data_IF_333606078275
#
_entry.id   IF_333606078275
#
_cell.length_a   1.000
_cell.length_b   1.000
_cell.length_c   1.000
_cell.angle_alpha   90.00
_cell.angle_beta   90.00
_cell.angle_gamma   90.00
#
_symmetry.space_group_name_H-M   'P 1'
#
loop_
_entity.id
_entity.type
_entity.pdbx_description
1 polymer ?
#
# COMPACT_ATOMS: atom_id res chain seq x y z
N UNK A 1 -34.32 11.64 -12.42
CA UNK A 1 -34.01 10.82 -11.02
C UNK A 1 -33.39 11.45 -9.82
N UNK A 2 -33.84 12.06 -8.83
CA UNK A 2 -33.45 12.37 -8.01
C UNK A 2 -33.92 12.24 -6.04
N UNK A 3 -33.56 11.47 -5.68
CA UNK A 3 -34.07 11.36 -4.20
C UNK A 3 -33.12 10.05 -3.66
N UNK A 4 -32.35 8.94 -3.93
CA UNK A 4 -31.84 8.47 -3.53
C UNK A 4 -30.09 8.74 -2.40
N UNK A 5 -29.83 9.50 -2.97
CA UNK A 5 -28.43 9.98 -2.79
C UNK A 5 -28.45 10.66 -1.71
N UNK A 6 -29.48 11.40 -0.66
CA UNK A 6 -29.40 11.95 0.04
C UNK A 6 -29.73 10.97 1.80
N UNK A 7 -30.05 9.71 1.77
CA UNK A 7 -30.18 9.66 2.92
C UNK A 7 -29.02 9.30 3.59
N UNK A 8 -28.52 9.46 4.52
CA UNK A 8 -26.97 8.91 5.10
C UNK A 8 -27.03 7.09 5.95
N UNK A 9 -28.50 6.91 5.75
CA UNK A 9 -28.59 5.29 6.12
C UNK A 9 -28.04 4.75 4.84
N UNK A 10 -29.07 5.13 3.85
CA UNK A 10 -28.68 4.42 2.41
C UNK A 10 -26.85 3.78 2.16
N UNK A 11 -26.55 5.62 2.36
CA UNK A 11 -25.09 5.45 2.36
C UNK A 11 -24.25 4.65 3.16
N UNK A 12 -24.88 5.06 4.51
CA UNK A 12 -23.65 4.00 5.47
C UNK A 12 -24.42 2.50 5.07
N UNK A 13 -24.81 2.05 4.73
CA UNK A 13 -25.51 0.58 4.12
C UNK A 13 -24.57 0.10 3.11
N UNK A 14 -24.66 1.24 1.80
CA UNK A 14 -23.57 1.11 0.91
C UNK A 14 -22.06 0.44 1.43
N UNK A 15 -21.85 1.31 2.40
CA UNK A 15 -20.32 0.96 3.14
C UNK A 15 -20.22 -0.23 3.70
N UNK A 16 -21.16 -0.53 4.54
CA UNK A 16 -21.62 -1.78 5.12
C UNK A 16 -21.55 -2.95 4.23
N UNK A 17 -21.85 -3.07 2.96
CA UNK A 17 -21.97 -4.11 1.96
C UNK A 17 -20.60 -4.31 1.73
N UNK A 18 -19.92 -3.44 1.62
CA UNK A 18 -17.98 -3.17 0.76
C UNK A 18 -17.18 -3.51 1.82
N UNK A 19 -17.61 -3.50 2.86
CA UNK A 19 -16.76 -3.30 4.75
C UNK A 19 -16.68 -5.24 4.23
N UNK A 20 -18.20 -6.10 4.45
CA UNK A 20 -18.26 -7.30 4.28
C UNK A 20 -17.78 -8.02 3.19
N UNK A 21 -17.56 -7.60 2.17
CA UNK A 21 -17.06 -8.32 1.35
C UNK A 21 -15.50 -7.94 0.87
N UNK A 22 -15.12 -7.42 2.32
CA UNK A 22 -13.32 -7.24 1.86
C UNK A 22 -13.00 -8.14 3.11
N UNK A 23 -13.44 -8.83 3.33
CA UNK A 23 -13.23 -10.57 4.25
C UNK A 23 -12.42 -9.97 5.41
N UNK A 24 -12.20 -9.08 5.84
CA UNK A 24 -11.36 -8.60 7.23
C UNK A 24 -11.57 -9.06 8.25
N UNK A 25 -9.99 -8.72 9.10
CA UNK A 25 -9.99 -9.82 10.26
C UNK A 25 -10.91 -8.89 11.50
N UNK A 26 -11.69 -9.70 12.40
CA UNK A 26 -12.59 -9.39 13.33
C UNK A 26 -12.60 -7.85 13.75
N UNK A 27 -11.44 -7.30 13.90
CA UNK A 27 -11.04 -6.10 14.63
C UNK A 27 -11.22 -4.74 14.14
N UNK A 28 -10.78 -5.34 12.70
CA UNK A 28 -10.46 -4.14 11.32
C UNK A 28 -12.13 -4.11 10.98
N UNK A 29 -12.93 -5.05 10.66
CA UNK A 29 -14.32 -5.02 10.23
C UNK A 29 -15.33 -4.15 11.53
N UNK A 30 -15.30 -4.90 12.40
CA UNK A 30 -16.00 -4.12 13.33
C UNK A 30 -15.72 -2.42 13.77
N UNK A 31 -14.56 -2.59 13.64
CA UNK A 31 -14.41 -0.65 13.75
C UNK A 31 -14.53 -0.16 12.69
N UNK A 32 -14.88 -0.42 11.58
CA UNK A 32 -15.22 -0.40 9.75
C UNK A 32 -16.48 -0.20 9.84
N UNK A 33 -17.29 -0.86 10.51
CA UNK A 33 -18.89 -1.00 10.96
C UNK A 33 -19.09 -0.45 11.93
N UNK A 34 -18.61 0.55 12.54
CA UNK A 34 -19.06 1.31 14.00
C UNK A 34 -19.04 2.83 13.07
N UNK A 35 -17.91 2.75 12.44
CA UNK A 35 -18.05 3.95 11.64
C UNK A 35 -19.16 4.19 10.88
N UNK A 36 -19.40 3.44 10.22
CA UNK A 36 -20.45 3.11 9.26
C UNK A 36 -21.92 3.52 10.26
N UNK A 37 -21.69 2.90 11.19
CA UNK A 37 -22.96 3.13 12.46
C UNK A 37 -23.21 4.39 12.97
N UNK A 38 -21.93 5.26 12.87
CA UNK A 38 -21.88 6.61 13.22
C UNK A 38 -22.42 7.33 11.92
N UNK A 39 -21.96 7.09 11.17
CA UNK A 39 -22.49 8.06 9.50
C UNK A 39 -23.55 8.25 9.25
N UNK A 40 -24.52 7.16 9.93
CA UNK A 40 -25.91 6.86 10.03
C UNK A 40 -26.52 7.96 10.53
N UNK A 41 -26.17 8.73 11.26
CA UNK A 41 -26.56 9.21 12.77
C UNK A 41 -26.62 10.75 12.80
N UNK A 42 -24.89 10.91 11.59
CA UNK A 42 -24.16 12.32 12.09
C UNK A 42 -25.00 13.15 10.41
N UNK A 43 -25.32 14.58 10.69
CA UNK A 43 -26.14 15.08 9.92
C UNK A 43 -25.29 15.05 8.79
N UNK A 44 -26.04 14.94 7.24
CA UNK A 44 -24.64 14.45 6.67
C UNK A 44 -24.03 16.15 5.74
N UNK A 45 -24.77 17.34 6.69
CA UNK A 45 -23.97 18.84 5.89
C UNK A 45 -22.97 18.72 7.13
N UNK A 46 -22.38 18.02 8.11
CA UNK A 46 -21.62 18.79 8.70
C UNK A 46 -20.34 17.91 8.52
N UNK A 47 -19.52 18.19 9.09
CA UNK A 47 -17.52 18.17 8.99
C UNK A 47 -17.19 16.69 9.27
N UNK A 48 -17.67 16.37 10.44
CA UNK A 48 -17.88 14.48 10.88
C UNK A 48 -18.48 13.98 10.03
N UNK A 49 -19.33 14.00 9.30
CA UNK A 49 -19.40 13.72 8.44
C UNK A 49 -18.80 13.05 7.36
N UNK A 50 -18.75 14.64 6.34
CA UNK A 50 -17.09 14.23 5.72
C UNK A 50 -15.96 13.87 6.39
N UNK A 51 -15.44 14.28 7.40
CA UNK A 51 -14.02 13.28 7.83
C UNK A 51 -14.81 11.81 8.09
N UNK A 52 -15.57 11.21 8.34
CA UNK A 52 -15.92 9.54 8.23
C UNK A 52 -16.54 8.95 7.16
N UNK A 53 -16.88 9.67 5.85
CA UNK A 53 -16.91 9.35 4.79
C UNK A 53 -15.67 9.53 3.80
N UNK A 54 -14.58 10.17 4.12
CA UNK A 54 -13.06 10.03 3.90
C UNK A 54 -12.38 9.49 4.18
N UNK A 55 -12.63 8.62 5.45
CA UNK A 55 -11.71 7.13 5.90
C UNK A 55 -12.48 6.35 5.64
N UNK A 56 -13.67 5.92 4.99
CA UNK A 56 -14.52 4.95 5.19
C UNK A 56 -13.56 5.05 3.46
N UNK A 57 -13.93 5.67 2.60
CA UNK A 57 -13.81 5.46 0.73
C UNK A 57 -12.05 5.67 1.09
N UNK A 58 -10.79 6.23 1.80
CA UNK A 58 -9.30 6.01 1.85
C UNK A 58 -9.09 4.53 2.44
N UNK A 59 -10.10 3.63 3.00
CA UNK A 59 -9.49 2.87 3.61
C UNK A 59 -10.25 1.15 2.65
N UNK A 60 -11.49 1.73 2.38
CA UNK A 60 -11.75 0.93 1.30
C UNK A 60 -10.92 0.45 0.01
N UNK A 61 -10.25 1.79 -0.37
CA UNK A 61 -9.31 1.67 -1.83
C UNK A 61 -8.40 1.02 -1.52
N UNK A 62 -7.95 0.55 -0.69
CA UNK A 62 -6.40 -0.22 -0.04
C UNK A 62 -6.82 -1.27 -0.77
N UNK A 63 -5.55 -2.31 -1.06
CA UNK A 63 -5.62 -3.21 -1.94
C UNK A 63 -5.58 -4.63 -0.68
N UNK A 64 -6.73 -4.94 -0.53
CA UNK A 64 -6.86 -6.02 0.79
C UNK A 64 -6.83 -6.97 -0.11
N UNK A 65 -6.27 -8.41 0.18
CA UNK A 65 -6.04 -9.43 0.19
C UNK A 65 -5.76 -9.91 -1.77
N UNK A 66 -5.49 -8.23 -2.09
CA UNK A 66 -4.90 -8.36 -3.58
C UNK A 66 -3.53 -8.43 -3.61
N UNK A 67 -2.82 -9.53 -4.15
CA UNK A 67 -1.58 -9.81 -4.24
C UNK A 67 -1.45 -9.80 -5.90
N UNK A 68 0.55 -9.69 -5.84
CA UNK A 68 0.63 -9.88 -7.06
C UNK A 68 1.22 -11.50 -6.93
N UNK A 69 1.19 -11.73 -8.16
CA UNK A 69 1.56 -13.15 -8.48
C UNK A 69 3.18 -13.01 -8.52
N UNK A 70 3.61 -13.45 -7.56
CA UNK A 70 5.52 -13.21 -7.68
C UNK A 70 6.03 -13.99 -8.29
N UNK A 71 7.15 -13.97 -9.10
CA UNK A 71 7.99 -14.93 -9.60
C UNK A 71 9.17 -14.66 -9.17
N UNK A 72 9.41 -15.94 -8.44
CA UNK A 72 10.66 -16.37 -7.95
C UNK A 72 11.57 -17.52 -8.71
N UNK A 73 12.13 -17.08 -10.14
CA UNK A 73 13.01 -17.62 -10.90
C UNK A 73 14.03 -16.95 -10.86
N UNK A 74 15.02 -17.58 -10.54
CA UNK A 74 16.55 -16.97 -10.03
C UNK A 74 17.74 -16.94 -11.52
N UNK A 75 17.26 -17.82 -12.37
CA UNK A 75 17.25 -17.23 -13.83
C UNK A 75 16.93 -16.78 -14.75
N UNK A 76 15.56 -16.75 -14.53
CA UNK A 76 14.92 -15.02 -14.80
C UNK A 76 15.21 -14.14 -14.15
N UNK A 77 15.39 -13.64 -13.28
CA UNK A 77 15.91 -12.73 -12.61
C UNK A 77 17.44 -12.00 -13.04
N UNK A 78 18.31 -13.37 -13.04
CA UNK A 78 19.59 -13.26 -13.43
C UNK A 78 19.41 -12.33 -15.05
N UNK A 79 19.00 -13.14 -15.76
CA UNK A 79 18.71 -12.91 -17.34
C UNK A 79 18.14 -10.78 -17.18
N UNK A 80 17.42 -10.73 -16.04
CA UNK A 80 16.91 -9.51 -16.23
C UNK A 80 17.75 -8.34 -15.82
N UNK A 81 18.42 -8.95 -14.35
CA UNK A 81 19.39 -7.55 -14.00
C UNK A 81 20.45 -8.00 -15.29
N UNK A 82 21.08 -8.71 -15.99
CA UNK A 82 22.14 -8.32 -16.79
C UNK A 82 21.55 -8.45 -17.90
N UNK A 83 20.75 -8.19 -18.64
CA UNK A 83 19.95 -7.13 -19.52
C UNK A 83 19.91 -5.81 -19.28
N UNK A 84 19.22 -5.60 -17.76
CA UNK A 84 19.03 -4.23 -17.81
C UNK A 84 20.31 -3.12 -17.20
N UNK A 85 21.54 -3.76 -16.73
CA UNK A 85 22.85 -3.61 -15.86
C UNK A 85 23.67 -4.46 -16.37
N UNK A 86 24.79 -3.09 -17.13
CA UNK A 86 26.34 -3.63 -17.26
C UNK A 86 26.89 -3.72 -16.00
N UNK A 87 27.80 -5.20 -15.35
CA UNK A 87 28.57 -5.03 -14.63
C UNK A 87 27.94 -5.17 -13.27
N UNK A 88 28.04 -4.43 -11.93
CA UNK A 88 27.69 -4.80 -10.86
C UNK A 88 27.36 -6.07 -10.26
N UNK A 89 27.94 -7.15 -10.97
CA UNK A 89 28.41 -8.54 -9.88
C UNK A 89 27.89 -8.85 -8.86
N UNK A 90 28.67 -8.04 -7.69
CA UNK A 90 28.45 -8.05 -6.39
C UNK A 90 26.97 -7.64 -5.78
N UNK A 91 26.55 -6.49 -6.56
CA UNK A 91 25.04 -6.27 -6.24
C UNK A 91 23.85 -7.45 -6.94
N UNK A 92 24.17 -7.74 -8.21
CA UNK A 92 23.21 -8.74 -8.60
C UNK A 92 23.31 -10.27 -8.23
N UNK A 93 24.62 -10.24 -7.58
CA UNK A 93 24.75 -11.80 -6.69
C UNK A 93 23.91 -11.22 -5.35
N UNK A 94 24.07 -10.90 -4.97
CA UNK A 94 23.33 -10.03 -3.60
C UNK A 94 21.70 -10.60 -3.59
N UNK A 95 21.27 -9.73 -4.88
CA UNK A 95 20.16 -9.65 -5.16
C UNK A 95 19.17 -10.57 -5.20
N UNK A 96 20.58 -12.09 -6.26
CA UNK A 96 19.83 -13.37 -6.28
C UNK A 96 20.18 -14.23 -5.26
N UNK A 97 20.54 -14.09 -4.21
CA UNK A 97 20.84 -14.47 -2.99
C UNK A 97 19.68 -14.31 -2.27
N UNK A 98 18.94 -12.91 -2.48
CA UNK A 98 17.99 -12.34 -1.99
C UNK A 98 16.71 -13.26 -2.24
N UNK A 99 16.29 -13.43 -3.21
CA UNK A 99 15.29 -14.36 -4.05
C UNK A 99 15.83 -15.50 -4.01
N UNK A 100 16.62 -16.00 -3.43
CA UNK A 100 16.88 -17.54 -3.12
C UNK A 100 16.62 -18.24 -1.63
N UNK A 101 17.01 -17.16 -0.73
CA UNK A 101 16.30 -17.09 0.51
C UNK A 101 14.82 -16.80 0.56
N UNK A 102 14.35 -16.00 -0.24
CA UNK A 102 12.89 -15.67 -0.23
C UNK A 102 12.00 -17.19 -0.97
N UNK A 103 12.84 -18.05 -1.62
CA UNK A 103 12.11 -19.09 -2.64
C UNK A 103 11.98 -20.81 -1.11
N UNK A 104 13.11 -20.40 -0.62
CA UNK A 104 13.18 -21.33 0.34
C UNK A 104 12.17 -21.17 1.30
N UNK A 105 12.43 -19.80 1.82
CA UNK A 105 11.32 -19.57 2.77
C UNK A 105 10.37 -18.22 2.53
N UNK A 106 8.84 -18.73 2.17
CA UNK A 106 8.45 -17.56 2.07
C UNK A 106 7.56 -16.78 2.74
N UNK A 107 7.58 -16.96 4.01
CA UNK A 107 6.79 -16.26 5.06
C UNK A 107 7.84 -15.39 5.96
N UNK A 108 9.08 -15.37 5.41
CA UNK A 108 10.10 -14.62 5.84
C UNK A 108 9.36 -13.23 6.31
N UNK A 109 9.51 -12.63 7.15
CA UNK A 109 9.09 -11.35 7.46
C UNK A 109 10.38 -10.57 7.83
N UNK A 110 10.43 -9.17 7.08
CA UNK A 110 11.65 -7.72 7.42
C UNK A 110 12.99 -8.11 6.66
N UNK A 111 12.86 -9.29 5.04
CA UNK A 111 14.24 -8.99 4.75
C UNK A 111 14.09 -7.27 3.52
N UNK A 112 14.88 -6.24 4.11
CA UNK A 112 15.24 -5.11 3.36
C UNK A 112 16.38 -4.98 2.41
N UNK A 113 16.41 -4.64 1.77
CA UNK A 113 18.13 -4.31 0.66
C UNK A 113 17.92 -2.93 0.26
N UNK A 114 19.44 -2.59 1.19
CA UNK A 114 19.97 -1.46 1.16
C UNK A 114 20.90 -0.80 0.07
N UNK A 115 20.76 -0.38 -1.25
CA UNK A 115 21.63 0.20 -2.15
C UNK A 115 22.31 1.22 -1.98
N UNK A 116 23.55 1.20 -1.67
CA UNK A 116 24.20 2.75 -1.44
C UNK A 116 25.45 2.79 -2.52
N UNK A 117 25.45 4.52 -2.72
CA UNK A 117 26.36 4.42 -3.93
C UNK A 117 26.73 6.01 -4.08
N UNK A 118 26.99 6.76 -4.76
CA UNK A 118 27.16 7.85 -5.36
C UNK A 118 26.28 8.10 -6.24
N UNK A 119 25.59 9.30 -6.48
CA UNK A 119 24.50 9.94 -7.44
C UNK A 119 25.13 9.35 -8.95
N UNK A 120 23.68 8.81 -9.48
CA UNK A 120 24.25 8.59 -11.01
C UNK A 120 24.08 6.65 -11.12
N UNK A 121 24.47 6.39 -10.38
CA UNK A 121 25.27 4.53 -10.38
C UNK A 121 24.17 3.57 -10.44
N UNK A 122 22.65 4.02 -10.19
CA UNK A 122 21.38 3.26 -11.30
C UNK A 122 20.78 2.43 -10.10
N UNK A 123 21.14 2.91 -8.52
CA UNK A 123 20.61 2.37 -7.46
C UNK A 123 18.54 1.99 -7.75
N UNK A 124 17.95 3.86 -8.23
CA UNK A 124 16.62 3.51 -8.77
C UNK A 124 16.18 2.48 -9.86
N UNK A 125 17.46 2.32 -10.76
CA UNK A 125 17.02 1.50 -11.75
C UNK A 125 17.51 0.10 -11.50
N UNK A 126 18.24 -0.54 -10.65
CA UNK A 126 18.33 -1.43 -10.20
C UNK A 126 17.26 -1.98 -9.34
N UNK A 127 16.26 -1.42 -8.69
CA UNK A 127 14.92 -1.64 -7.68
C UNK A 127 13.89 -1.57 -8.80
N UNK A 128 14.19 -1.09 -9.96
CA UNK A 128 12.88 -1.42 -11.02
C UNK A 128 13.13 -2.73 -11.88
N UNK A 129 14.06 -2.79 -11.92
CA UNK A 129 14.41 -4.32 -12.56
C UNK A 129 14.73 -5.62 -11.59
N UNK A 130 14.78 -5.30 -10.25
CA UNK A 130 13.97 -6.06 -9.29
C UNK A 130 12.81 -6.18 -9.38
N UNK A 131 11.79 -5.55 -9.40
CA UNK A 131 10.21 -5.45 -9.36
C UNK A 131 10.32 -6.31 -10.48
N UNK A 132 10.58 -5.59 -11.42
CA UNK A 132 10.10 -6.04 -12.62
C UNK A 132 10.43 -8.06 -12.79
N UNK A 133 11.73 -8.19 -12.20
CA UNK A 133 12.23 -9.81 -12.30
C UNK A 133 11.22 -10.50 -11.29
N UNK A 134 10.59 -10.15 -10.37
CA UNK A 134 9.82 -10.45 -9.16
C UNK A 134 8.30 -10.46 -9.92
N UNK A 135 7.85 -9.65 -10.82
CA UNK A 135 6.67 -9.68 -10.97
C UNK A 135 5.72 -8.78 -10.11
N UNK A 136 6.38 -7.78 -9.28
CA UNK A 136 5.85 -7.18 -8.58
C UNK A 136 5.39 -5.70 -9.21
N UNK A 137 4.94 -5.17 -8.86
CA UNK A 137 4.54 -3.52 -8.75
C UNK A 137 5.40 -2.70 -8.00
N UNK A 138 6.10 -1.66 -8.97
CA UNK A 138 6.71 -0.71 -8.40
C UNK A 138 6.43 0.40 -8.25
N UNK A 139 6.55 0.98 -7.02
CA UNK A 139 6.30 2.15 -6.55
C UNK A 139 7.76 2.59 -5.71
N UNK A 140 7.59 4.47 -6.01
CA UNK A 140 8.83 4.92 -5.47
C UNK A 140 8.73 6.41 -4.27
N UNK A 141 9.08 6.03 -3.19
CA UNK A 141 8.75 6.83 -1.99
C UNK A 141 9.94 7.75 -2.07
N UNK A 142 10.11 9.31 -2.21
CA UNK A 142 11.25 9.91 -2.02
C UNK A 142 11.11 10.35 -0.41
N UNK A 143 12.44 10.09 0.48
CA UNK A 143 12.97 10.81 1.57
C UNK A 143 13.35 12.04 1.83
N UNK A 144 13.73 12.37 0.50
CA UNK A 144 14.85 13.23 1.00
C UNK A 144 14.00 14.45 0.69
N UNK A 145 14.40 15.53 2.08
CA UNK A 145 13.25 16.62 2.48
C UNK A 145 12.27 16.33 3.39
N UNK A 146 12.22 14.91 3.72
CA UNK A 146 11.09 14.75 4.72
C UNK A 146 11.40 15.20 6.17
N UNK A 147 10.99 15.70 6.59
CA UNK A 147 10.80 16.27 8.29
C UNK A 147 10.04 16.14 9.52
N UNK A 148 9.02 15.69 8.84
CA UNK A 148 7.93 14.86 9.66
C UNK A 148 7.83 13.57 9.50
N UNK A 149 7.24 12.95 10.59
CA UNK A 149 6.66 12.14 10.85
C UNK A 149 4.91 11.59 10.13
N UNK A 150 4.59 12.70 10.16
CA UNK A 150 2.98 12.53 9.58
C UNK A 150 3.42 12.49 7.76
N UNK A 151 4.39 13.21 7.34
CA UNK A 151 4.26 12.82 5.78
C UNK A 151 4.19 10.94 5.58
N UNK A 152 4.62 10.50 6.37
CA UNK A 152 4.76 8.89 6.59
C UNK A 152 3.77 8.00 7.00
N UNK A 153 3.00 8.74 7.93
CA UNK A 153 2.47 7.98 8.85
C UNK A 153 0.97 8.65 8.58
N UNK A 154 1.18 9.83 8.27
CA UNK A 154 -0.16 10.60 8.63
C UNK A 154 -0.84 11.24 9.95
N UNK A 155 -1.65 12.10 9.48
CA UNK A 155 -2.29 13.13 10.63
C UNK A 155 -3.46 11.95 11.60
N UNK A 156 -3.72 12.06 12.88
CA UNK A 156 -4.61 11.47 13.38
C UNK A 156 -6.05 12.05 12.39
N UNK A 157 -7.35 10.67 12.58
CA UNK A 157 -8.43 11.28 12.39
C UNK A 157 -9.31 12.28 12.80
N UNK A 158 -8.61 12.85 13.88
CA UNK A 158 -9.48 13.77 14.57
C UNK A 158 -8.85 15.90 13.96
N UNK A 159 -7.63 15.66 13.05
CA UNK A 159 -7.17 17.03 12.58
C UNK A 159 -8.70 16.91 12.11
N UNK A 160 -8.75 18.59 11.52
CA UNK A 160 -9.39 19.22 10.41
C UNK A 160 -8.47 18.79 9.29
N UNK A 161 -9.06 18.05 8.04
CA UNK A 161 -8.31 18.25 6.94
C UNK A 161 -7.04 16.52 7.15
N UNK A 162 -7.26 15.68 8.14
CA UNK A 162 -6.41 14.74 8.53
C UNK A 162 -6.31 14.09 7.06
N UNK A 163 -5.25 13.78 6.59
CA UNK A 163 -4.85 12.87 5.06
C UNK A 163 -3.76 11.71 6.18
N UNK A 164 -4.22 10.32 5.45
CA UNK A 164 -3.00 9.13 5.45
C UNK A 164 -1.80 9.83 5.15
N UNK A 165 -0.19 9.40 5.38
CA UNK A 165 0.58 9.74 5.06
C UNK A 165 0.85 9.36 3.62
N UNK A 166 1.95 10.09 3.11
CA UNK A 166 2.58 10.02 1.35
C UNK A 166 3.30 9.09 0.60
#
# INVERSE_FOLDING_TARGET
ELGEGDNPASEADGYREKILKLHLDADSEKKLLNECDRLKYVQPSSPESAVSRNYLDKILELPWHIYSKENLNIDNARRILDRDHYGLKDVKERILEFIAVRKLSPNIKGQIICLVGPPGVGKTSVAKSLAKALNRKYERISLGGVHDEAEIRGHRKTYIGAMPGS
#
